data_IF_645287994745
#
_entry.id   IF_645287994745
#
_cell.length_a   1.000
_cell.length_b   1.000
_cell.length_c   1.000
_cell.angle_alpha   90.00
_cell.angle_beta   90.00
_cell.angle_gamma   90.00
#
_symmetry.space_group_name_H-M   'P 1'
#
loop_
_entity.id
_entity.type
_entity.pdbx_description
1 polymer ?
#
# COMPACT_ATOMS: atom_id res chain seq x y z
N UNK A 1 -26.65 -61.87 21.81
CA UNK A 1 -26.39 -63.72 22.01
C UNK A 1 -27.79 -64.06 21.57
N UNK A 2 -27.84 -65.80 21.08
CA UNK A 2 -29.23 -66.11 20.44
C UNK A 2 -29.06 -67.75 21.40
N UNK A 3 -30.29 -68.59 21.35
CA UNK A 3 -30.14 -69.54 22.00
C UNK A 3 -31.11 -69.64 23.26
N UNK A 4 -31.72 -70.25 23.48
CA UNK A 4 -32.35 -70.37 24.97
C UNK A 4 -31.54 -70.35 26.42
N UNK A 5 -29.98 -70.56 26.22
CA UNK A 5 -29.75 -70.04 27.11
C UNK A 5 -28.42 -68.75 27.47
N UNK A 6 -29.02 -68.30 26.02
CA UNK A 6 -27.66 -67.02 25.36
C UNK A 6 -26.49 -67.42 25.12
N UNK A 7 -26.24 -68.93 24.75
CA UNK A 7 -25.03 -69.34 24.35
C UNK A 7 -24.21 -68.96 23.04
N UNK A 8 -25.04 -68.49 22.05
CA UNK A 8 -24.51 -68.56 20.61
C UNK A 8 -24.17 -66.57 20.85
N UNK A 9 -23.29 -66.07 19.98
CA UNK A 9 -23.19 -64.32 20.47
C UNK A 9 -23.99 -64.50 18.56
N UNK A 10 -24.41 -63.62 18.52
CA UNK A 10 -24.90 -62.84 17.26
C UNK A 10 -23.71 -62.13 16.44
N UNK A 11 -23.83 -61.84 15.29
CA UNK A 11 -22.85 -61.29 14.27
C UNK A 11 -23.59 -60.11 13.70
N UNK A 12 -23.57 -58.97 14.82
CA UNK A 12 -24.22 -58.05 14.16
C UNK A 12 -23.42 -57.14 12.89
N UNK A 13 -22.49 -57.72 12.07
CA UNK A 13 -21.68 -57.28 11.36
C UNK A 13 -22.47 -57.99 10.25
N UNK A 14 -22.93 -59.50 9.85
CA UNK A 14 -23.91 -59.64 8.72
C UNK A 14 -24.88 -59.31 9.34
N UNK A 15 -25.57 -59.44 10.33
CA UNK A 15 -26.72 -59.12 10.16
C UNK A 15 -27.61 -57.63 10.29
N UNK A 16 -27.00 -56.42 10.83
CA UNK A 16 -27.08 -55.40 10.08
C UNK A 16 -26.23 -54.96 8.67
N UNK A 17 -25.59 -55.78 7.88
CA UNK A 17 -25.32 -55.36 6.61
C UNK A 17 -24.25 -54.57 6.70
N UNK A 18 -22.90 -54.63 7.50
CA UNK A 18 -22.22 -53.66 7.98
C UNK A 18 -22.41 -52.06 8.61
N UNK A 19 -23.14 -52.47 10.03
CA UNK A 19 -23.06 -51.40 10.77
C UNK A 19 -22.59 -50.58 10.83
N UNK A 20 -21.05 -50.38 10.21
CA UNK A 20 -20.02 -49.26 10.37
C UNK A 20 -20.12 -48.37 9.32
N UNK A 21 -21.08 -49.02 8.21
CA UNK A 21 -20.97 -48.36 6.94
C UNK A 21 -21.87 -47.17 7.16
N UNK A 22 -22.39 -46.61 7.93
CA UNK A 22 -24.37 -46.22 7.79
C UNK A 22 -23.87 -44.96 7.89
N UNK A 23 -23.23 -43.96 7.90
CA UNK A 23 -22.81 -42.69 8.15
C UNK A 23 -22.15 -41.82 6.91
N UNK A 24 -22.21 -42.71 5.79
CA UNK A 24 -20.39 -41.78 4.78
C UNK A 24 -19.23 -42.40 4.54
N UNK A 25 -19.29 -43.21 5.44
CA UNK A 25 -17.78 -43.92 5.48
C UNK A 25 -17.86 -45.39 4.60
N UNK A 26 -17.74 -45.43 3.71
CA UNK A 26 -18.43 -46.76 2.51
C UNK A 26 -17.40 -47.70 2.78
N UNK A 27 -16.01 -47.17 3.07
CA UNK A 27 -14.83 -48.07 3.56
C UNK A 27 -14.68 -48.28 5.07
N UNK A 28 -15.28 -48.27 6.24
CA UNK A 28 -15.37 -48.53 7.44
C UNK A 28 -15.85 -49.99 7.56
N UNK A 29 -15.05 -50.72 7.69
CA UNK A 29 -14.85 -52.00 8.59
C UNK A 29 -15.75 -52.62 9.76
N UNK A 30 -16.64 -53.90 9.67
CA UNK A 30 -16.72 -54.15 10.87
C UNK A 30 -16.29 -55.54 11.47
N UNK A 31 -16.12 -55.55 13.11
CA UNK A 31 -15.61 -56.62 13.39
C UNK A 31 -16.68 -57.08 14.66
N UNK A 32 -17.02 -58.25 14.50
CA UNK A 32 -17.71 -59.20 15.26
C UNK A 32 -17.11 -59.09 16.95
N UNK A 33 -17.79 -58.98 17.87
CA UNK A 33 -16.78 -59.18 19.38
C UNK A 33 -18.08 -59.75 20.24
N UNK A 34 -17.53 -60.77 21.32
CA UNK A 34 -18.26 -61.17 22.51
C UNK A 34 -19.41 -60.36 22.91
N UNK A 35 -20.72 -60.35 22.47
CA UNK A 35 -21.67 -59.66 22.45
C UNK A 35 -22.30 -58.11 22.19
N UNK A 36 -21.42 -57.87 20.87
CA UNK A 36 -21.62 -56.56 20.30
C UNK A 36 -20.44 -56.96 19.13
N UNK A 37 -20.11 -55.72 18.43
CA UNK A 37 -19.37 -55.42 17.44
C UNK A 37 -18.42 -54.13 17.41
N UNK A 38 -17.16 -53.91 16.91
CA UNK A 38 -16.51 -52.80 16.72
C UNK A 38 -16.46 -52.21 15.68
N UNK A 39 -16.02 -51.25 15.34
CA UNK A 39 -16.07 -50.21 13.97
C UNK A 39 -14.46 -50.29 13.71
N UNK A 40 -13.79 -50.04 12.53
CA UNK A 40 -12.51 -49.44 12.31
C UNK A 40 -12.89 -48.13 10.78
N UNK A 41 -12.63 -46.91 11.52
CA UNK A 41 -13.38 -46.18 10.86
C UNK A 41 -11.84 -45.63 9.46
N UNK A 42 -12.55 -44.65 8.50
CA UNK A 42 -11.67 -44.03 7.56
C UNK A 42 -11.23 -42.60 8.15
N UNK A 43 -9.64 -42.63 7.00
CA UNK A 43 -9.43 -41.24 7.77
C UNK A 43 -10.36 -40.08 7.61
N UNK A 44 -10.50 -39.23 8.84
CA UNK A 44 -11.48 -38.02 8.46
C UNK A 44 -12.98 -38.43 9.32
N UNK A 45 -13.43 -40.24 9.87
CA UNK A 45 -14.08 -40.34 11.26
C UNK A 45 -13.68 -41.23 12.23
N UNK A 46 -14.43 -41.37 13.56
CA UNK A 46 -14.44 -41.85 14.20
C UNK A 46 -15.19 -42.63 15.12
N UNK A 47 -15.00 -43.62 15.62
CA UNK A 47 -16.22 -44.79 16.23
C UNK A 47 -16.51 -44.02 16.93
N UNK A 48 -18.17 -43.84 16.64
CA UNK A 48 -18.67 -43.51 18.00
C UNK A 48 -19.76 -44.92 18.61
N UNK A 49 -18.62 -45.29 18.97
CA UNK A 49 -19.66 -46.91 19.58
C UNK A 49 -20.18 -47.92 19.06
N UNK A 50 -21.03 -47.50 18.04
CA UNK A 50 -21.52 -48.49 17.24
C UNK A 50 -21.42 -48.11 15.81
N UNK A 51 -21.29 -47.23 15.37
CA UNK A 51 -21.13 -46.69 14.00
C UNK A 51 -19.89 -45.42 13.88
N UNK A 52 -19.17 -45.56 12.66
CA UNK A 52 -18.29 -44.29 12.06
C UNK A 52 -18.62 -43.17 11.69
N UNK A 53 -18.90 -42.24 12.48
CA UNK A 53 -19.17 -40.29 12.50
C UNK A 53 -18.27 -39.90 11.89
N UNK A 54 -18.50 -38.88 10.62
CA UNK A 54 -17.18 -38.07 10.44
C UNK A 54 -16.78 -36.94 11.60
N UNK A 55 -15.33 -36.31 11.56
CA UNK A 55 -15.28 -35.86 12.64
C UNK A 55 -16.09 -33.82 12.60
N UNK A 56 -16.41 -33.04 13.33
CA UNK A 56 -17.05 -32.11 13.18
C UNK A 56 -16.31 -30.54 13.46
N UNK A 57 -16.60 -29.68 12.88
CA UNK A 57 -15.42 -28.55 12.54
C UNK A 57 -16.38 -27.17 12.47
N UNK A 58 -15.67 -26.35 13.32
CA UNK A 58 -16.42 -24.66 13.22
C UNK A 58 -15.83 -24.19 12.38
N UNK A 59 -16.93 -23.33 11.90
CA UNK A 59 -16.37 -21.79 10.83
C UNK A 59 -16.86 -20.13 11.68
N UNK A 60 -15.42 -20.16 11.69
CA UNK A 60 -15.22 -19.01 12.03
C UNK A 60 -14.21 -18.14 11.02
N UNK A 61 -14.62 -16.59 11.42
CA UNK A 61 -14.03 -15.53 10.79
C UNK A 61 -13.43 -14.15 11.76
N UNK A 62 -12.79 -13.70 10.84
CA UNK A 62 -12.48 -12.44 11.84
C UNK A 62 -13.46 -11.13 10.93
N UNK A 63 -14.05 -10.42 11.67
CA UNK A 63 -15.22 -8.77 11.10
C UNK A 63 -13.82 -7.92 11.20
N UNK A 64 -13.44 -6.95 10.55
CA UNK A 64 -12.66 -5.46 10.79
C UNK A 64 -13.28 -4.19 9.90
N UNK A 65 -13.66 -3.14 10.74
CA UNK A 65 -13.41 -1.83 9.80
C UNK A 65 -15.24 -1.59 9.98
N UNK A 66 -16.03 -2.32 10.90
CA UNK A 66 -17.44 -1.87 11.15
C UNK A 66 -17.42 -0.80 11.91
N UNK A 67 -18.17 -0.16 11.36
CA UNK A 67 -18.21 1.43 12.52
C UNK A 67 -19.30 1.29 13.43
N UNK A 68 -18.77 1.78 14.87
CA UNK A 68 -19.75 2.20 16.21
C UNK A 68 -21.45 1.91 16.02
N UNK A 69 -21.80 1.27 16.25
CA UNK A 69 -23.28 1.48 16.37
C UNK A 69 -24.17 0.57 15.27
N UNK A 70 -23.27 -0.16 14.15
CA UNK A 70 -23.60 -0.78 12.83
C UNK A 70 -23.80 -2.28 13.20
N UNK A 71 -24.05 -2.69 12.35
CA UNK A 71 -24.03 -4.22 12.19
C UNK A 71 -23.99 -5.00 10.32
N UNK A 72 -22.81 -6.14 10.05
CA UNK A 72 -23.16 -6.61 8.99
C UNK A 72 -23.91 -7.95 9.31
N UNK A 73 -25.14 -8.61 8.35
CA UNK A 73 -25.21 -9.72 8.21
C UNK A 73 -24.63 -10.60 7.46
N UNK A 74 -24.16 -11.75 7.67
CA UNK A 74 -23.60 -12.93 7.18
C UNK A 74 -24.15 -14.01 6.89
N UNK A 75 -24.24 -14.75 5.37
CA UNK A 75 -24.53 -16.45 5.54
C UNK A 75 -23.85 -17.37 5.50
N UNK A 76 -23.69 -18.63 5.84
CA UNK A 76 -22.75 -19.38 6.03
C UNK A 76 -24.11 -20.08 4.62
N UNK A 77 -23.62 -20.95 3.86
CA UNK A 77 -24.14 -22.17 3.24
C UNK A 77 -23.07 -23.28 2.62
N UNK A 78 -23.74 -24.10 2.18
CA UNK A 78 -23.03 -25.54 1.60
C UNK A 78 -23.55 -27.00 2.96
N UNK A 79 -22.79 -27.30 3.31
CA UNK A 79 -23.55 -28.12 3.78
C UNK A 79 -24.25 -28.18 5.07
N UNK A 80 -23.92 -26.87 5.78
CA UNK A 80 -25.59 -26.67 6.58
C UNK A 80 -25.25 -24.91 5.60
N UNK A 81 -26.78 -24.62 6.43
CA UNK A 81 -26.91 -23.13 6.70
C UNK A 81 -26.98 -22.30 7.77
N UNK A 82 -26.61 -20.76 7.93
CA UNK A 82 -26.76 -20.04 9.16
C UNK A 82 -26.43 -18.62 8.67
N UNK A 83 -27.55 -17.82 9.39
CA UNK A 83 -27.34 -16.03 9.17
C UNK A 83 -26.78 -15.89 10.81
N UNK A 84 -26.16 -14.51 10.64
CA UNK A 84 -25.53 -14.16 11.32
C UNK A 84 -25.33 -13.07 11.60
N UNK A 85 -25.77 -11.86 12.22
CA UNK A 85 -25.87 -10.46 12.68
C UNK A 85 -24.75 -10.07 13.51
N UNK A 86 -23.65 -9.38 13.12
CA UNK A 86 -22.55 -8.91 13.70
C UNK A 86 -22.52 -7.91 13.80
N UNK A 87 -21.94 -6.96 15.02
CA UNK A 87 -22.04 -5.59 15.24
C UNK A 87 -20.72 -5.18 16.09
N UNK A 88 -19.78 -5.81 16.17
CA UNK A 88 -18.36 -5.41 16.51
C UNK A 88 -17.33 -6.21 15.77
N UNK A 89 -16.41 -5.34 15.34
CA UNK A 89 -15.18 -6.14 14.95
C UNK A 89 -14.52 -7.58 16.06
N UNK A 90 -13.72 -8.18 15.36
CA UNK A 90 -12.84 -9.44 16.39
C UNK A 90 -13.20 -10.97 15.52
N UNK A 91 -13.09 -11.19 16.39
CA UNK A 91 -13.13 -12.77 15.65
C UNK A 91 -14.36 -13.65 16.51
N UNK A 92 -15.27 -14.21 15.49
CA UNK A 92 -16.73 -14.43 15.49
C UNK A 92 -17.15 -16.09 15.30
N UNK A 93 -17.86 -16.98 15.45
CA UNK A 93 -17.99 -17.94 14.58
C UNK A 93 -19.51 -17.93 14.17
N UNK A 94 -19.73 -18.96 13.55
CA UNK A 94 -21.32 -19.34 13.39
C UNK A 94 -21.89 -20.24 14.29
N UNK A 95 -22.12 -19.68 15.49
CA UNK A 95 -22.46 -20.60 17.03
C UNK A 95 -23.31 -21.98 16.64
N UNK A 96 -23.21 -22.98 17.22
CA UNK A 96 -24.57 -23.87 17.29
C UNK A 96 -24.68 -24.67 15.68
N UNK A 97 -23.15 -24.24 14.32
CA UNK A 97 -23.41 -25.02 13.42
C UNK A 97 -22.15 -25.56 13.04
N UNK A 98 -21.75 -26.61 13.16
CA UNK A 98 -21.01 -27.56 12.75
C UNK A 98 -20.69 -28.38 11.34
N UNK A 99 -19.35 -28.35 10.38
CA UNK A 99 -19.58 -28.87 9.17
C UNK A 99 -19.05 -30.35 9.43
N UNK A 100 -19.44 -31.35 8.93
CA UNK A 100 -18.41 -32.51 8.93
C UNK A 100 -16.82 -32.42 8.00
N UNK A 101 -16.11 -32.96 7.96
CA UNK A 101 -14.70 -33.10 7.38
C UNK A 101 -14.89 -33.50 6.07
N UNK A 102 -14.31 -32.74 4.84
CA UNK A 102 -14.87 -32.45 3.40
C UNK A 102 -16.29 -32.46 2.97
N UNK A 103 -16.73 -31.48 4.38
CA UNK A 103 -18.31 -30.54 3.41
C UNK A 103 -17.54 -29.40 3.20
N UNK A 104 -18.80 -28.93 2.52
CA UNK A 104 -18.11 -27.50 1.82
C UNK A 104 -18.68 -26.77 2.62
N UNK A 105 -17.92 -25.46 2.88
CA UNK A 105 -18.73 -23.77 3.16
C UNK A 105 -18.54 -22.66 2.22
N UNK A 106 -19.66 -22.39 2.15
CA UNK A 106 -19.43 -20.34 1.58
C UNK A 106 -20.06 -19.47 2.47
N UNK A 107 -19.20 -18.30 2.79
CA UNK A 107 -19.89 -17.24 3.53
C UNK A 107 -19.80 -15.76 2.39
N UNK A 108 -21.02 -15.46 2.79
CA UNK A 108 -21.13 -14.24 1.76
C UNK A 108 -22.13 -12.84 2.60
N UNK A 109 -21.96 -11.55 3.03
CA UNK A 109 -22.48 -10.85 3.08
C UNK A 109 -23.96 -10.31 2.56
N UNK A 110 -25.27 -10.93 2.92
CA UNK A 110 -26.40 -10.72 2.72
C UNK A 110 -27.35 -9.03 3.26
N UNK A 111 -26.88 -8.63 3.86
CA UNK A 111 -27.19 -7.19 4.56
C UNK A 111 -25.74 -6.43 5.01
N UNK A 112 -25.53 -5.10 4.25
CA UNK A 112 -24.19 -4.27 4.66
C UNK A 112 -24.89 -3.31 5.55
N UNK A 113 -23.70 -2.74 6.65
CA UNK A 113 -24.15 -1.34 7.29
C UNK A 113 -24.36 -0.53 6.29
N UNK A 114 -25.07 0.61 6.44
CA UNK A 114 -25.36 1.48 5.81
C UNK A 114 -23.99 2.30 5.60
N UNK A 115 -24.03 2.72 4.29
CA UNK A 115 -22.86 3.73 3.52
C UNK A 115 -21.69 3.04 3.98
N UNK A 116 -21.15 1.26 4.21
CA UNK A 116 -20.04 1.25 4.69
C UNK A 116 -20.44 -0.27 3.45
N UNK A 117 -19.07 -0.72 2.83
CA UNK A 117 -18.98 -1.70 1.70
C UNK A 117 -18.36 -3.00 2.55
N UNK A 118 -18.86 -4.41 3.09
CA UNK A 118 -18.04 -5.64 3.34
C UNK A 118 -17.58 -6.32 2.02
N UNK A 119 -16.03 -6.40 2.54
CA UNK A 119 -15.95 -7.65 1.46
C UNK A 119 -15.05 -9.04 2.41
N UNK A 120 -15.76 -9.99 1.77
CA UNK A 120 -15.28 -11.43 2.24
C UNK A 120 -14.11 -12.03 1.51
N UNK A 121 -13.03 -12.18 2.30
CA UNK A 121 -12.00 -13.01 1.54
C UNK A 121 -11.66 -14.65 2.47
N UNK A 122 -11.51 -15.72 1.50
CA UNK A 122 -11.46 -16.57 1.67
C UNK A 122 -13.67 -17.90 2.12
N UNK A 123 -14.13 -17.03 1.82
CA UNK A 123 -15.16 -16.90 2.03
C UNK A 123 -15.72 -18.54 1.93
N UNK A 124 -14.95 -19.16 0.68
CA UNK A 124 -15.71 -20.66 0.74
C UNK A 124 -14.67 -21.57 0.57
N UNK A 125 -14.89 -22.69 0.63
CA UNK A 125 -13.94 -23.93 0.55
C UNK A 125 -14.74 -25.70 0.93
N UNK A 126 -13.78 -26.04 1.21
CA UNK A 126 -13.82 -27.71 2.34
C UNK A 126 -13.05 -27.53 3.30
N UNK A 127 -14.03 -28.15 4.36
CA UNK A 127 -13.50 -28.57 5.75
C UNK A 127 -12.66 -29.45 5.67
N UNK A 128 -11.46 -29.11 6.10
CA UNK A 128 -10.30 -30.42 6.97
C UNK A 128 -9.97 -30.17 8.21
N UNK A 129 -10.71 -29.16 9.00
CA UNK A 129 -10.62 -28.85 10.43
C UNK A 129 -11.47 -27.07 10.24
N UNK A 130 -11.12 -27.26 11.69
CA UNK A 130 -11.60 -25.88 12.82
C UNK A 130 -11.21 -24.68 11.64
N UNK A 131 -11.91 -23.65 10.64
CA UNK A 131 -11.61 -22.82 9.56
C UNK A 131 -11.87 -21.87 10.23
N UNK A 132 -10.56 -20.59 10.16
CA UNK A 132 -10.29 -19.72 10.83
C UNK A 132 -9.96 -18.63 10.34
N UNK A 133 -9.56 -18.67 8.87
CA UNK A 133 -8.78 -17.75 8.06
C UNK A 133 -9.87 -16.96 7.00
N UNK A 134 -10.84 -16.91 7.08
CA UNK A 134 -11.84 -16.15 6.84
C UNK A 134 -12.02 -14.25 7.29
N UNK A 135 -12.08 -13.74 6.33
CA UNK A 135 -12.05 -12.37 6.96
C UNK A 135 -13.38 -11.30 5.93
N UNK A 136 -13.45 -10.67 7.25
CA UNK A 136 -14.64 -9.78 6.57
C UNK A 136 -14.16 -8.23 6.89
N UNK A 137 -13.71 -7.78 5.72
CA UNK A 137 -13.31 -6.60 6.00
C UNK A 137 -14.31 -5.31 5.44
N UNK A 138 -14.92 -4.37 6.39
CA UNK A 138 -15.91 -3.43 6.27
C UNK A 138 -15.31 -2.43 5.86
N UNK A 139 -15.86 -1.03 5.77
CA UNK A 139 -15.26 0.03 5.32
C UNK A 139 -15.88 1.10 4.58
N UNK A 140 -15.83 2.76 5.23
CA UNK A 140 -15.88 3.47 3.96
C UNK A 140 -15.34 3.64 2.31
N UNK A 141 -16.49 3.93 1.36
CA UNK A 141 -15.66 4.09 0.47
C UNK A 141 -14.55 5.76 0.33
N UNK A 142 -13.50 5.68 -0.22
CA UNK A 142 -13.13 6.98 -0.81
C UNK A 142 -13.18 7.13 -2.34
N UNK A 143 -13.14 8.53 -3.00
CA UNK A 143 -13.29 8.56 -4.02
C UNK A 143 -13.43 9.96 -4.64
N UNK A 144 -13.46 10.46 -5.40
CA UNK A 144 -13.10 12.00 -6.44
C UNK A 144 -13.45 11.95 -7.91
N UNK A 145 -13.44 12.90 -7.74
CA UNK A 145 -13.24 13.54 -9.84
C UNK A 145 -12.03 13.55 -10.25
N UNK A 146 -11.81 13.13 -11.62
CA UNK A 146 -10.39 13.14 -11.86
C UNK A 146 -10.75 14.29 -13.40
N UNK A 147 -9.81 15.08 -13.55
CA UNK A 147 -9.79 15.78 -14.79
C UNK A 147 -8.26 16.42 -15.55
N UNK A 148 -8.54 16.61 -16.80
CA UNK A 148 -7.23 16.72 -17.32
C UNK A 148 -6.44 15.79 -17.72
N UNK A 149 -7.08 14.76 -17.54
CA UNK A 149 -6.09 13.53 -18.31
C UNK A 149 -6.03 13.55 -19.92
N UNK A 150 -6.29 14.32 -20.36
CA UNK A 150 -5.84 14.82 -22.05
C UNK A 150 -5.40 13.38 -22.70
N UNK A 151 -5.94 11.96 -22.85
CA UNK A 151 -5.18 10.85 -23.09
C UNK A 151 -3.96 10.12 -22.46
N UNK A 152 -3.62 10.87 -21.16
CA UNK A 152 -2.79 10.38 -20.06
C UNK A 152 -3.00 9.21 -19.22
N UNK A 153 -2.51 8.20 -18.97
CA UNK A 153 -2.65 7.29 -17.63
C UNK A 153 -2.43 7.83 -16.67
N UNK A 154 -2.94 8.21 -15.45
CA UNK A 154 -2.60 7.89 -14.08
C UNK A 154 -3.08 6.74 -13.22
N UNK A 155 -2.09 6.27 -12.41
CA UNK A 155 -2.18 5.69 -11.52
C UNK A 155 -2.42 6.74 -9.69
N UNK A 156 -3.82 6.63 -9.03
CA UNK A 156 -3.66 7.16 -8.03
C UNK A 156 -3.47 5.69 -7.40
N UNK A 157 -3.13 6.13 -5.73
CA UNK A 157 -2.83 5.48 -4.61
C UNK A 157 -3.84 5.98 -3.44
N UNK A 158 -4.59 4.87 -2.42
CA UNK A 158 -5.18 5.04 -1.25
C UNK A 158 -3.86 4.60 -0.12
N UNK A 159 -3.63 5.33 1.11
CA UNK A 159 -3.14 4.50 2.01
C UNK A 159 -1.99 3.29 1.77
N UNK A 160 -1.10 3.84 0.50
CA UNK A 160 -0.09 3.16 0.11
C UNK A 160 -0.61 1.63 -0.31
N UNK A 161 -1.65 1.06 -0.30
CA UNK A 161 -2.10 -0.32 -0.77
C UNK A 161 -3.44 -0.82 -1.42
N UNK A 162 -4.24 0.34 -2.07
CA UNK A 162 -5.31 0.28 -3.04
C UNK A 162 -4.95 1.36 -4.35
N UNK A 163 -4.50 0.66 -5.06
CA UNK A 163 -3.87 1.33 -6.27
C UNK A 163 -5.41 1.36 -7.26
N UNK A 164 -5.17 2.41 -8.12
CA UNK A 164 -6.83 2.93 -9.07
C UNK A 164 -5.82 3.73 -10.16
N UNK A 165 -5.65 2.84 -11.55
CA UNK A 165 -5.18 3.44 -12.55
C UNK A 165 -6.65 4.14 -13.62
N UNK A 166 -6.25 5.48 -13.83
CA UNK A 166 -7.48 6.12 -14.49
C UNK A 166 -7.02 6.59 -15.50
N UNK A 167 -7.78 6.27 -16.82
CA UNK A 167 -7.00 6.55 -18.79
C UNK A 167 -8.27 7.63 -18.87
N UNK A 168 -9.66 8.27 -18.37
CA UNK A 168 -10.40 9.04 -18.41
C UNK A 168 -10.71 9.90 -17.97
N UNK A 169 -11.19 11.32 -17.87
CA UNK A 169 -11.80 12.20 -17.21
C UNK A 169 -13.40 11.93 -16.35
N UNK A 170 -13.67 12.29 -15.13
CA UNK A 170 -14.89 11.32 -14.54
C UNK A 170 -14.69 11.31 -12.78
N UNK A 171 -15.69 10.45 -12.57
CA UNK A 171 -15.68 10.30 -10.70
C UNK A 171 -14.52 8.62 -10.98
N UNK A 172 -14.15 8.56 -9.82
CA UNK A 172 -13.60 7.63 -9.59
C UNK A 172 -14.05 6.83 -7.86
N UNK A 173 -13.87 5.85 -7.62
CA UNK A 173 -13.51 5.20 -6.32
C UNK A 173 -13.03 4.31 -6.20
N UNK A 174 -11.71 4.44 -4.90
CA UNK A 174 -11.40 3.14 -4.60
C UNK A 174 -11.78 1.95 -4.05
N UNK A 175 -11.12 1.06 -4.30
CA UNK A 175 -11.92 -0.51 -4.38
C UNK A 175 -12.08 -0.88 -2.69
N UNK A 176 -11.02 -0.24 -1.89
CA UNK A 176 -10.57 -1.07 -0.42
C UNK A 176 -11.50 0.09 0.60
N UNK A 177 -12.17 -0.07 1.05
CA UNK A 177 -12.88 1.03 2.01
C UNK A 177 -12.12 1.26 3.24
N UNK A 178 -11.95 2.15 3.79
CA UNK A 178 -11.15 2.39 4.74
C UNK A 178 -12.02 2.93 6.09
N UNK A 179 -11.63 1.82 6.92
CA UNK A 179 -12.39 2.01 8.52
C UNK A 179 -13.17 3.30 8.88
N UNK A 180 -13.61 3.46 10.17
CA UNK A 180 -14.47 4.31 10.50
C UNK A 180 -13.48 4.81 11.60
N UNK A 181 -12.85 6.58 11.35
CA UNK A 181 -12.24 7.09 12.27
C UNK A 181 -10.59 6.25 12.05
N UNK A 182 -10.36 5.67 10.62
CA UNK A 182 -9.22 5.74 9.93
C UNK A 182 -8.66 6.80 9.01
N UNK A 183 -7.70 7.30 8.84
CA UNK A 183 -7.18 8.01 8.30
C UNK A 183 -7.14 7.73 6.31
N UNK A 184 -7.32 8.27 5.74
CA UNK A 184 -7.09 8.08 4.42
C UNK A 184 -6.08 9.30 3.42
N UNK A 185 -5.21 8.43 2.90
CA UNK A 185 -4.14 9.48 1.91
C UNK A 185 -4.02 8.74 0.54
N UNK A 186 -4.90 10.05 0.05
CA UNK A 186 -4.67 9.54 -1.89
C UNK A 186 -3.49 10.69 -2.24
N UNK A 187 -2.56 9.72 -3.23
CA UNK A 187 -1.61 10.02 -3.74
C UNK A 187 -1.45 10.50 -5.25
N UNK A 188 -0.99 10.78 -6.04
CA UNK A 188 -0.63 10.48 -7.26
C UNK A 188 0.88 9.42 -7.11
N UNK A 189 0.29 8.26 -7.60
CA UNK A 189 1.27 6.77 -7.78
C UNK A 189 2.02 7.19 -8.77
N UNK A 190 1.75 7.29 -10.25
CA UNK A 190 2.12 7.27 -11.21
C UNK A 190 1.27 8.18 -12.38
N UNK A 191 2.57 8.54 -12.86
CA UNK A 191 2.15 10.00 -14.39
C UNK A 191 2.97 9.77 -15.04
N UNK A 192 2.42 9.67 -16.57
CA UNK A 192 3.86 9.90 -17.65
C UNK A 192 4.53 11.11 -17.51
N UNK A 193 5.80 11.35 -18.20
CA UNK A 193 6.91 12.03 -18.79
C UNK A 193 5.86 13.49 -18.59
N UNK A 194 6.38 14.85 -18.43
CA UNK A 194 5.46 15.95 -18.46
C UNK A 194 4.24 15.98 -18.00
N UNK A 195 3.24 15.13 -17.53
CA UNK A 195 2.30 15.12 -16.94
C UNK A 195 2.52 14.74 -15.02
N UNK A 196 1.70 15.36 -14.16
CA UNK A 196 1.63 15.98 -12.98
C UNK A 196 -0.11 16.36 -12.68
N UNK A 197 -0.74 15.87 -11.52
CA UNK A 197 -1.47 15.91 -11.16
C UNK A 197 -1.26 16.80 -9.91
N UNK A 198 -2.92 17.53 -9.52
CA UNK A 198 -2.48 18.21 -8.06
C UNK A 198 -4.24 17.21 -7.47
N UNK A 199 -3.63 16.90 -5.96
CA UNK A 199 -5.04 16.49 -5.35
C UNK A 199 -5.46 17.42 -4.47
N UNK A 200 -6.63 18.18 -3.79
CA UNK A 200 -7.06 18.28 -3.00
C UNK A 200 -7.56 17.37 -2.47
N UNK A 201 -8.55 18.32 -1.14
CA UNK A 201 -8.90 17.17 0.00
C UNK A 201 -8.25 15.58 0.11
N UNK A 202 -6.82 15.77 -0.01
CA UNK A 202 -6.43 14.46 -0.42
C UNK A 202 -6.31 13.53 0.77
N UNK A 203 -6.12 14.41 2.18
CA UNK A 203 -6.32 13.41 3.40
C UNK A 203 -7.08 13.52 4.42
N UNK A 204 -7.71 12.91 5.03
CA UNK A 204 -8.71 13.17 6.12
C UNK A 204 -8.76 12.21 7.04
N UNK A 205 -9.80 11.91 8.04
CA UNK A 205 -10.43 11.18 8.56
C UNK A 205 -11.86 10.72 8.58
N UNK A 206 -11.91 9.37 8.19
CA UNK A 206 -13.17 8.66 8.09
C UNK A 206 -14.32 9.07 8.98
N UNK A 207 -15.50 10.06 9.18
CA UNK A 207 -16.32 10.84 10.32
C UNK A 207 -18.12 9.82 9.89
N UNK A 208 -17.74 8.37 9.82
CA UNK A 208 -19.15 7.35 9.80
C UNK A 208 -19.86 7.87 7.93
N UNK A 209 -18.78 8.50 7.50
CA UNK A 209 -19.69 8.90 5.87
C UNK A 209 -18.35 8.43 4.64
N UNK A 210 -18.88 8.20 3.40
CA UNK A 210 -18.02 7.90 2.23
C UNK A 210 -17.17 9.15 1.90
N UNK A 211 -16.45 9.37 1.51
CA UNK A 211 -15.37 10.27 1.13
C UNK A 211 -15.78 10.30 -0.32
N UNK A 212 -16.16 11.50 -0.83
CA UNK A 212 -16.50 12.00 -2.25
C UNK A 212 -16.01 13.28 -2.86
N UNK A 213 -15.47 14.05 -1.96
CA UNK A 213 -14.79 15.04 -2.47
C UNK A 213 -13.14 15.43 -2.81
N UNK A 214 -12.61 14.15 -3.18
CA UNK A 214 -11.19 14.07 -3.34
C UNK A 214 -11.18 14.84 -4.95
N UNK A 215 -10.61 15.77 -5.13
CA UNK A 215 -10.54 16.22 -6.64
C UNK A 215 -9.02 16.30 -7.03
N UNK A 216 -8.91 15.66 -7.96
CA UNK A 216 -7.67 15.26 -8.88
C UNK A 216 -7.49 15.95 -10.36
N UNK A 217 -6.42 17.26 -10.31
CA UNK A 217 -6.48 18.01 -12.20
C UNK A 217 -5.29 17.44 -12.37
N UNK A 218 -4.86 16.72 -13.28
CA UNK A 218 -3.88 16.77 -14.13
C UNK A 218 -3.56 17.80 -15.30
N UNK A 219 -2.34 18.08 -15.57
CA UNK A 219 -2.05 19.11 -16.48
C UNK A 219 -0.60 18.92 -17.03
N UNK A 220 0.00 19.19 -18.10
CA UNK A 220 1.24 19.23 -18.31
C UNK A 220 2.51 20.31 -17.00
N UNK A 221 2.98 19.45 -16.60
CA UNK A 221 4.12 19.72 -16.05
C UNK A 221 5.18 18.73 -15.82
N UNK A 222 6.17 19.79 -15.05
CA UNK A 222 7.68 18.45 -14.46
C UNK A 222 7.35 18.34 -13.02
N UNK A 223 8.02 17.42 -13.20
CA UNK A 223 7.90 16.63 -11.74
C UNK A 223 9.30 16.87 -10.80
N UNK A 224 8.87 17.17 -9.30
CA UNK A 224 10.17 16.99 -8.73
C UNK A 224 9.91 16.59 -7.68
N UNK A 225 11.09 15.16 -7.23
CA UNK A 225 11.15 15.05 -5.97
C UNK A 225 12.57 15.21 -5.21
N UNK A 226 12.81 14.59 -3.99
CA UNK A 226 13.79 14.53 -3.22
C UNK A 226 14.41 12.74 -2.98
N UNK A 227 15.25 12.48 -3.14
CA UNK A 227 16.23 11.18 -2.50
C UNK A 227 15.72 10.57 -1.56
N UNK A 228 15.10 9.37 -1.68
CA UNK A 228 15.27 8.63 -0.49
C UNK A 228 16.01 8.17 -0.03
N UNK A 229 17.10 8.10 -0.88
CA UNK A 229 18.50 7.73 -0.54
C UNK A 229 20.02 9.06 -0.06
N UNK A 230 20.53 9.20 1.38
CA UNK A 230 21.25 9.89 1.19
C UNK A 230 22.61 8.94 0.67
N UNK A 231 23.52 10.37 0.66
CA UNK A 231 24.85 10.34 0.00
C UNK A 231 26.23 10.72 0.55
N UNK A 232 26.96 10.89 0.74
CA UNK A 232 28.13 11.27 1.32
C UNK A 232 29.09 12.25 -0.26
N UNK A 233 29.78 12.97 0.00
CA UNK A 233 30.36 14.41 -1.00
C UNK A 233 30.44 13.25 -2.50
N UNK A 234 31.16 12.06 -2.24
CA UNK A 234 31.54 11.50 -4.12
C UNK A 234 30.50 10.91 -4.45
N UNK A 235 29.55 11.83 -5.00
CA UNK A 235 28.81 11.21 -5.76
C UNK A 235 28.99 10.66 -7.21
N UNK A 236 30.28 10.49 -7.07
CA UNK A 236 30.75 10.10 -8.68
C UNK A 236 30.55 8.33 -8.25
N UNK A 237 31.18 8.52 -7.06
CA UNK A 237 31.35 6.45 -6.97
C UNK A 237 30.09 6.34 -6.56
N UNK A 238 29.14 7.22 -5.65
CA UNK A 238 27.65 6.99 -5.80
C UNK A 238 26.55 6.13 -7.02
N UNK A 239 27.21 7.36 -7.83
CA UNK A 239 26.14 7.21 -9.41
C UNK A 239 27.23 6.40 -10.43
N UNK A 240 28.40 5.86 -9.85
CA UNK A 240 28.98 5.20 -11.00
C UNK A 240 29.93 5.82 -12.32
N UNK A 241 29.63 7.05 -12.02
CA UNK A 241 30.14 7.88 -13.18
C UNK A 241 31.71 8.53 -12.73
N UNK A 242 32.49 9.07 -13.78
CA UNK A 242 33.67 10.00 -13.49
C UNK A 242 33.69 11.32 -13.24
N UNK A 243 32.78 12.24 -13.13
CA UNK A 243 32.14 13.35 -12.82
C UNK A 243 31.07 13.18 -12.15
N UNK A 244 30.55 14.14 -10.80
CA UNK A 244 30.08 14.48 -10.18
C UNK A 244 28.57 14.78 -10.55
N UNK A 245 28.45 15.80 -11.29
CA UNK A 245 26.98 16.20 -11.32
C UNK A 245 26.21 14.92 -12.32
N UNK A 246 27.20 14.63 -13.32
CA UNK A 246 26.68 13.06 -14.81
C UNK A 246 25.73 12.36 -13.35
N UNK A 247 27.04 11.93 -12.21
CA UNK A 247 26.69 10.82 -11.08
C UNK A 247 25.43 11.48 -10.11
N UNK A 248 24.98 12.49 -9.93
CA UNK A 248 23.99 12.83 -9.66
C UNK A 248 23.03 13.11 -10.17
N UNK A 249 23.09 13.06 -11.78
CA UNK A 249 22.09 13.26 -12.60
C UNK A 249 21.69 11.63 -12.61
N UNK A 250 22.59 11.06 -12.82
CA UNK A 250 22.16 9.52 -13.10
C UNK A 250 21.91 8.38 -11.74
N UNK A 251 22.04 9.60 -10.56
CA UNK A 251 21.33 8.79 -9.37
C UNK A 251 19.84 9.44 -9.58
N UNK A 252 19.85 10.68 -9.83
CA UNK A 252 17.72 11.14 -10.18
C UNK A 252 17.33 10.39 -10.96
N UNK A 253 17.82 10.18 -12.20
CA UNK A 253 17.32 9.28 -13.00
C UNK A 253 17.24 7.67 -12.88
N UNK A 254 17.76 6.95 -12.21
CA UNK A 254 18.20 5.74 -11.39
C UNK A 254 16.63 5.63 -10.28
N UNK A 255 16.36 6.98 -9.82
CA UNK A 255 15.20 6.92 -8.85
C UNK A 255 14.05 7.14 -9.81
N UNK A 256 13.85 8.02 -10.36
CA UNK A 256 12.59 8.09 -11.28
C UNK A 256 12.30 6.88 -12.11
N UNK A 257 13.18 5.65 -12.42
CA UNK A 257 12.97 4.98 -13.14
C UNK A 257 12.51 3.86 -12.34
N UNK A 258 13.31 3.31 -11.48
CA UNK A 258 12.65 2.88 -10.20
C UNK A 258 10.88 2.85 -9.73
N UNK A 259 11.18 3.73 -9.82
CA UNK A 259 9.81 3.98 -9.70
C UNK A 259 8.64 4.14 -10.71
N UNK A 260 9.27 4.36 -11.94
CA UNK A 260 8.27 4.03 -13.53
C UNK A 260 7.50 5.58 -13.90
N UNK A 261 8.31 6.34 -13.32
CA UNK A 261 7.41 7.98 -13.47
C UNK A 261 8.03 8.62 -15.32
N UNK A 262 8.75 7.95 -15.83
CA UNK A 262 9.07 8.58 -16.80
C UNK A 262 10.24 9.95 -16.97
N UNK A 263 10.81 10.34 -18.24
CA UNK A 263 10.95 11.56 -18.11
C UNK A 263 12.51 11.31 -17.55
N UNK A 264 13.67 12.88 -18.35
CA UNK A 264 14.87 12.82 -17.66
C UNK A 264 14.64 13.84 -16.62
N UNK A 265 16.01 12.97 -15.46
CA UNK A 265 15.63 13.99 -14.48
C UNK A 265 17.10 14.27 -14.35
N UNK A 266 17.59 15.33 -13.71
CA UNK A 266 18.92 16.10 -13.36
C UNK A 266 18.66 15.94 -11.45
N UNK A 267 19.54 16.88 -11.21
CA UNK A 267 20.32 16.96 -9.95
C UNK A 267 20.05 18.43 -9.47
N UNK A 268 19.41 19.08 -8.84
CA UNK A 268 20.03 20.40 -8.19
C UNK A 268 21.25 20.72 -7.63
N UNK A 269 22.12 20.64 -8.50
CA UNK A 269 23.50 20.08 -8.17
C UNK A 269 24.29 21.56 -9.31
N UNK A 270 25.15 22.21 -8.47
CA UNK A 270 26.31 23.00 -8.80
C UNK A 270 27.85 22.52 -8.71
N UNK A 271 28.61 22.20 -9.75
CA UNK A 271 30.36 22.47 -9.40
C UNK A 271 31.11 23.20 -9.51
N UNK A 272 32.31 23.10 -9.66
CA UNK A 272 33.21 24.13 -10.55
C UNK A 272 32.75 25.21 -11.94
N UNK A 273 31.95 24.18 -12.31
CA UNK A 273 32.10 24.84 -13.94
C UNK A 273 30.61 24.67 -14.27
N UNK A 274 29.52 24.38 -13.90
CA UNK A 274 28.31 24.08 -14.51
C UNK A 274 27.07 24.26 -12.75
N UNK A 275 25.95 24.36 -13.49
CA UNK A 275 24.61 24.91 -12.23
C UNK A 275 23.84 24.83 -13.04
N UNK A 276 22.68 24.68 -12.02
CA UNK A 276 21.05 24.71 -12.40
C UNK A 276 21.01 25.71 -13.81
N UNK A 277 21.39 27.18 -13.76
CA UNK A 277 21.10 28.23 -14.64
C UNK A 277 21.72 27.99 -16.08
N UNK A 278 22.72 26.74 -16.05
CA UNK A 278 23.31 26.45 -17.43
C UNK A 278 23.22 24.99 -17.84
N UNK A 279 22.46 24.28 -17.14
CA UNK A 279 22.69 22.63 -18.11
C UNK A 279 20.64 22.18 -17.73
N UNK A 280 19.79 23.23 -16.96
CA UNK A 280 18.59 22.61 -17.35
C UNK A 280 17.73 23.27 -17.89
N UNK A 281 16.66 22.81 -18.43
CA UNK A 281 15.70 23.21 -19.09
C UNK A 281 14.88 24.29 -18.38
N UNK A 282 15.12 25.49 -18.85
CA UNK A 282 13.99 26.38 -18.15
C UNK A 282 12.53 26.06 -19.07
N UNK A 283 11.94 25.24 -18.23
CA UNK A 283 10.87 25.25 -18.42
C UNK A 283 9.48 25.97 -18.55
N UNK A 284 8.87 26.39 -19.22
CA UNK A 284 7.38 27.21 -19.11
C UNK A 284 5.65 26.45 -18.43
N UNK A 285 6.30 25.89 -18.13
CA UNK A 285 5.00 24.44 -17.77
C UNK A 285 5.17 24.49 -16.15
N UNK A 286 4.35 24.11 -15.20
CA UNK A 286 4.36 24.16 -13.88
C UNK A 286 5.57 22.80 -13.04
N UNK A 287 6.27 23.08 -12.21
CA UNK A 287 6.59 22.11 -11.69
C UNK A 287 6.25 21.56 -10.27
N UNK A 288 5.61 20.23 -10.27
CA UNK A 288 4.90 20.01 -9.21
C UNK A 288 5.14 18.35 -8.31
N UNK A 289 5.42 17.83 -6.98
CA UNK A 289 5.48 17.40 -6.38
C UNK A 289 4.92 16.19 -6.78
N UNK A 290 5.90 14.86 -7.09
CA UNK A 290 5.20 13.56 -7.74
C UNK A 290 4.45 12.83 -7.06
N UNK A 291 3.76 13.40 -6.16
CA UNK A 291 2.35 12.94 -5.15
C UNK A 291 1.59 13.50 -5.18
N UNK A 292 1.22 14.95 -6.25
CA UNK A 292 0.37 15.73 -6.32
C UNK A 292 0.07 16.52 -5.18
N UNK A 293 0.83 16.11 -4.42
CA UNK A 293 0.92 17.21 -2.39
C UNK A 293 0.52 18.64 -3.01
N UNK A 294 1.27 19.22 -4.27
CA UNK A 294 1.61 20.73 -4.38
C UNK A 294 2.37 20.71 -5.68
N UNK A 295 1.81 22.21 -6.12
CA UNK A 295 2.49 22.88 -7.26
C UNK A 295 3.76 24.01 -6.42
N UNK A 296 4.92 23.46 -6.88
CA UNK A 296 6.11 24.53 -6.36
C UNK A 296 6.46 25.34 -7.02
N UNK A 297 6.17 25.76 -8.43
CA UNK A 297 6.06 27.14 -9.06
C UNK A 297 5.54 26.27 -10.57
N UNK A 298 5.09 27.76 -11.10
CA UNK A 298 4.03 27.81 -12.51
C UNK A 298 5.54 27.74 -13.33
N UNK A 299 6.58 27.82 -13.31
CA UNK A 299 7.50 27.63 -14.48
C UNK A 299 9.27 28.02 -13.57
N UNK A 300 10.17 27.69 -14.58
CA UNK A 300 11.70 28.12 -13.77
C UNK A 300 12.41 29.28 -13.14
N UNK A 301 11.42 30.12 -13.93
CA UNK A 301 11.66 31.23 -13.35
C UNK A 301 11.50 31.86 -11.75
N UNK A 302 9.95 31.02 -11.83
CA UNK A 302 9.36 31.02 -10.47
C UNK A 302 10.32 30.32 -9.28
N UNK A 303 10.99 29.11 -10.08
CA UNK A 303 12.05 28.14 -9.08
C UNK A 303 13.35 29.29 -8.84
N UNK A 304 13.64 30.04 -9.20
CA UNK A 304 14.73 30.60 -8.75
C UNK A 304 14.49 32.35 -8.25
N UNK A 305 13.40 33.23 -8.53
CA UNK A 305 13.02 34.77 -8.40
C UNK A 305 12.09 34.25 -7.07
N UNK A 306 11.19 33.27 -6.79
CA UNK A 306 10.14 32.87 -6.47
C UNK A 306 8.69 33.43 -6.80
N UNK A 307 7.45 32.61 -6.86
CA UNK A 307 6.02 33.07 -7.44
C UNK A 307 6.10 34.79 -7.60
N UNK A 308 6.11 35.59 -8.53
CA UNK A 308 5.78 36.62 -8.70
C UNK A 308 3.94 36.54 -8.06
N UNK A 309 3.71 37.30 -7.16
CA UNK A 309 2.64 37.76 -6.34
C UNK A 309 2.19 36.93 -5.98
N UNK A 310 2.94 35.94 -5.27
CA UNK A 310 2.69 35.11 -3.78
C UNK A 310 4.03 35.73 -2.62
N UNK A 311 3.38 35.81 -1.76
CA UNK A 311 4.21 36.03 -0.37
C UNK A 311 4.95 34.71 -0.86
N UNK A 312 6.35 34.92 -0.74
CA UNK A 312 7.96 34.11 -1.32
C UNK A 312 7.80 32.99 -0.49
N UNK A 313 6.86 31.61 -1.39
CA UNK A 313 7.28 30.63 -0.21
C UNK A 313 8.09 30.03 -1.44
N UNK A 314 9.41 30.03 -1.50
CA UNK A 314 10.11 29.37 -1.70
C UNK A 314 9.89 27.11 -1.48
N UNK A 315 10.00 26.19 -2.48
CA UNK A 315 9.87 25.21 -3.03
C UNK A 315 10.48 24.49 -1.47
N UNK A 316 8.91 23.61 -0.72
CA UNK A 316 9.61 22.91 0.60
C UNK A 316 9.83 21.29 -0.64
N UNK A 317 10.65 20.70 -0.77
CA UNK A 317 10.97 19.55 -1.13
C UNK A 317 11.07 18.46 -0.69
N UNK A 318 9.77 18.05 -0.21
CA UNK A 318 9.97 16.92 1.50
C UNK A 318 9.20 16.03 0.76
N UNK A 319 8.74 15.12 -0.67
CA UNK A 319 8.14 14.15 -1.04
C UNK A 319 9.54 12.68 -1.48
N UNK A 320 9.60 12.06 -1.33
CA UNK A 320 10.49 11.01 -2.17
C UNK A 320 10.05 10.22 -3.32
N UNK A 321 10.76 9.45 -4.12
CA UNK A 321 10.44 8.49 -5.52
C UNK A 321 9.75 7.71 -4.79
N UNK A 322 9.50 7.20 -3.50
CA UNK A 322 9.18 5.82 -2.75
C UNK A 322 7.50 6.56 -2.33
N UNK A 323 7.35 8.00 -2.41
CA UNK A 323 6.03 8.93 -1.66
C UNK A 323 5.73 8.97 -0.04
N UNK A 324 6.96 9.08 0.19
CA UNK A 324 7.50 9.07 1.51
C UNK A 324 7.53 10.61 1.89
N UNK A 325 6.93 11.15 2.66
CA UNK A 325 6.91 12.81 3.55
C UNK A 325 8.12 12.90 4.46
N UNK A 326 9.41 13.39 4.45
CA UNK A 326 10.46 13.38 5.11
C UNK A 326 9.92 15.08 6.09
N UNK A 327 9.84 14.40 7.12
CA UNK A 327 9.16 15.75 8.34
C UNK A 327 10.20 15.84 9.57
N UNK A 328 11.54 15.41 9.24
CA UNK A 328 12.61 15.96 10.06
C UNK A 328 13.24 16.62 9.45
N UNK A 329 14.10 17.68 10.28
CA UNK A 329 15.40 18.21 9.67
C UNK A 329 16.50 17.25 8.31
N UNK A 330 16.36 17.54 7.13
CA UNK A 330 17.17 16.77 6.45
C UNK A 330 17.96 17.81 5.45
N UNK A 331 19.08 17.17 4.98
CA UNK A 331 19.55 18.27 3.82
C UNK A 331 20.13 17.92 2.28
N UNK A 332 20.33 18.59 1.70
CA UNK A 332 20.39 18.14 0.44
C UNK A 332 21.98 18.72 -0.34
N UNK A 333 23.14 17.79 -0.58
CA UNK A 333 23.84 18.82 -1.42
C UNK A 333 23.69 19.00 -2.45
N UNK A 334 23.42 20.58 -2.81
CA UNK A 334 23.34 21.65 -3.77
C UNK A 334 24.52 22.65 -4.06
N UNK A 335 25.44 22.80 -3.74
CA UNK A 335 26.39 24.02 -3.88
C UNK A 335 25.75 25.30 -4.74
N UNK A 336 24.25 25.49 -4.72
CA UNK A 336 23.54 26.48 -5.60
C UNK A 336 22.89 27.01 -4.89
N UNK A 337 22.96 28.48 -5.64
CA UNK A 337 22.15 29.84 -5.17
C UNK A 337 20.75 29.40 -5.27
N UNK A 338 19.84 30.73 -4.45
CA UNK A 338 18.32 30.59 -4.92
C UNK A 338 18.55 31.10 -6.96
N UNK A 339 18.97 31.67 -7.13
CA UNK A 339 18.91 32.02 -8.34
C UNK A 339 18.84 31.09 -9.22
N UNK A 340 19.70 29.62 -9.00
CA UNK A 340 20.13 28.75 -9.55
C UNK A 340 21.52 29.18 -10.51
N UNK A 341 22.45 29.77 -10.04
CA UNK A 341 24.08 29.51 -9.97
C UNK A 341 24.51 28.79 -8.97
N UNK A 342 26.29 28.45 -9.51
CA UNK A 342 27.14 27.98 -8.36
C UNK A 342 27.03 28.94 -7.09
N UNK A 343 27.11 28.74 -5.93
CA UNK A 343 27.26 29.26 -4.62
C UNK A 343 29.11 29.26 -4.66
N UNK A 344 29.60 28.65 -4.83
CA UNK A 344 31.17 28.81 -5.14
C UNK A 344 31.22 27.83 -6.42
N UNK A 345 32.41 28.36 -6.96
CA UNK A 345 33.08 28.04 -8.29
C UNK A 345 34.70 27.04 -8.15
N UNK A 346 34.91 27.07 -6.82
CA UNK A 346 36.33 26.16 -6.42
C UNK A 346 35.79 25.05 -5.91
N UNK A 347 36.49 23.75 -6.94
CA UNK A 347 36.19 22.45 -6.50
C UNK A 347 36.28 22.29 -5.71
N UNK A 348 36.97 22.71 -4.65
CA UNK A 348 37.46 22.34 -3.05
C UNK A 348 36.18 22.64 -2.26
N UNK A 349 35.48 23.26 -2.45
CA UNK A 349 34.05 23.64 -1.71
C UNK A 349 32.78 22.92 -2.18
N UNK A 350 33.18 22.04 -2.91
CA UNK A 350 32.07 20.94 -3.54
C UNK A 350 32.75 19.40 -3.64
N UNK A 351 33.22 19.56 -2.27
CA UNK A 351 34.00 17.75 -2.27
C UNK A 351 34.44 17.37 -3.66
N UNK A 352 35.38 18.67 -4.04
CA UNK A 352 36.28 18.62 -5.25
C UNK A 352 35.38 18.08 -6.32
N UNK A 353 34.59 18.72 -6.80
CA UNK A 353 32.80 18.45 -7.90
C UNK A 353 32.50 17.16 -7.16
N UNK A 354 32.46 16.91 -6.73
CA UNK A 354 31.36 15.97 -5.56
C UNK A 354 32.20 14.40 -6.08
N UNK A 355 33.68 14.60 -6.54
CA UNK A 355 34.47 13.29 -6.80
C UNK A 355 34.69 12.48 -5.30
N UNK A 356 35.06 13.30 -4.23
CA UNK A 356 35.77 13.02 -3.03
C UNK A 356 34.68 12.93 -1.95
N UNK A 357 35.17 11.85 -1.04
CA UNK A 357 34.54 12.08 0.33
C UNK A 357 35.45 13.06 1.43
N UNK A 358 36.59 14.13 1.08
CA UNK A 358 37.51 14.88 1.89
C UNK A 358 36.93 16.47 1.61
N UNK A 359 36.80 17.37 2.42
CA UNK A 359 36.61 18.79 2.31
C UNK A 359 35.47 18.89 2.81
N UNK A 360 34.64 19.71 2.24
CA UNK A 360 33.36 20.61 2.51
C UNK A 360 32.61 20.95 1.44
N UNK A 361 31.56 20.83 1.46
CA UNK A 361 30.50 21.03 0.14
C UNK A 361 29.27 21.78 1.33
N UNK A 362 28.80 22.21 0.35
CA UNK A 362 27.55 23.34 0.38
C UNK A 362 26.32 22.51 0.52
N UNK A 363 25.18 22.71 1.54
CA UNK A 363 23.94 22.11 1.21
C UNK A 363 23.05 23.06 1.43
N UNK A 364 22.15 22.63 1.09
CA UNK A 364 20.12 23.44 1.07
C UNK A 364 20.00 22.74 2.18
N UNK A 365 18.66 23.06 2.83
CA UNK A 365 17.28 22.72 3.88
C UNK A 365 16.11 21.73 3.11
N UNK A 366 16.11 20.42 3.55
CA UNK A 366 14.53 19.96 3.25
C UNK A 366 13.27 20.82 3.92
N UNK A 367 13.61 21.09 4.57
CA UNK A 367 12.70 21.86 5.61
C UNK A 367 13.31 23.10 6.26
N UNK A 368 12.56 24.29 6.08
CA UNK A 368 13.07 25.57 6.23
C UNK A 368 11.87 26.58 6.77
N UNK A 369 12.27 27.03 7.64
CA UNK A 369 11.15 28.52 8.66
C UNK A 369 10.68 29.34 7.84
N UNK A 370 11.13 29.28 7.01
CA UNK A 370 11.37 30.95 5.61
C UNK A 370 10.89 30.46 4.51
N UNK A 371 10.92 32.20 3.73
CA UNK A 371 10.43 32.49 2.70
C UNK A 371 11.57 32.68 1.80
N UNK A 372 12.66 31.88 2.59
CA UNK A 372 14.35 32.35 1.54
C UNK A 372 14.66 31.24 0.71
N UNK A 373 15.76 31.70 0.03
CA UNK A 373 16.18 30.71 -0.41
C UNK A 373 17.41 29.47 0.61
N UNK A 374 17.08 29.02 1.24
CA UNK A 374 17.44 28.13 2.67
C UNK A 374 17.13 27.32 1.70
N UNK A 375 16.28 26.25 1.07
CA UNK A 375 16.30 25.57 0.46
C UNK A 375 17.37 24.90 -0.50
N UNK A 376 17.63 25.64 -1.10
CA UNK A 376 18.98 25.30 -2.21
C UNK A 376 20.47 26.01 -1.49
N UNK A 377 20.23 27.02 -0.49
CA UNK A 377 21.71 27.55 -0.10
C UNK A 377 21.81 27.49 1.65
N UNK A 378 21.83 26.21 1.95
CA UNK A 378 22.20 27.04 3.77
C UNK A 378 23.88 27.38 4.42
N UNK A 379 23.48 27.85 5.23
CA UNK A 379 25.26 28.71 6.05
C UNK A 379 26.19 27.96 6.05
N UNK A 380 26.58 26.84 5.98
CA UNK A 380 27.83 26.12 6.25
C UNK A 380 28.36 25.07 5.34
N UNK A 381 29.25 25.06 5.27
CA UNK A 381 29.62 23.92 4.65
C UNK A 381 29.42 22.52 5.15
N UNK A 382 29.44 21.51 4.83
CA UNK A 382 29.02 19.78 5.48
C UNK A 382 30.27 19.46 4.94
N UNK A 383 30.56 18.43 5.99
CA UNK A 383 31.61 17.02 5.71
C UNK A 383 31.23 16.29 4.39
N UNK A 384 32.39 16.50 3.75
CA UNK A 384 32.28 15.55 2.52
C UNK A 384 32.23 13.86 3.19
N UNK A 385 32.82 13.58 3.52
CA UNK A 385 32.46 12.21 4.43
C UNK A 385 31.40 11.42 4.71
N UNK A 386 30.30 12.98 5.62
CA UNK A 386 29.02 12.31 6.28
C UNK A 386 28.13 11.97 5.17
N UNK A 387 27.38 11.23 5.26
CA UNK A 387 26.51 10.08 4.45
C UNK A 387 25.12 10.88 5.23
N UNK A 388 24.30 10.48 4.18
CA UNK A 388 22.97 11.16 5.15
C UNK A 388 22.43 12.63 3.95
N UNK A 389 23.10 13.21 3.01
CA UNK A 389 22.74 14.13 2.08
C UNK A 389 21.99 13.60 1.09
N UNK A 390 20.60 14.17 0.92
CA UNK A 390 19.98 14.02 -0.35
C UNK A 390 20.34 14.75 -1.57
N UNK A 391 19.29 14.97 -2.46
CA UNK A 391 19.48 15.16 -3.23
C UNK A 391 18.10 15.64 -4.14
N UNK A 392 17.97 16.91 -4.52
CA UNK A 392 16.64 17.47 -5.26
C UNK A 392 17.01 17.01 -7.12
N UNK A 393 15.68 15.99 -6.96
CA UNK A 393 15.45 15.78 -8.47
C UNK A 393 14.44 16.33 -9.12
N UNK A 394 14.87 16.97 -10.27
CA UNK A 394 14.20 17.65 -11.49
C UNK A 394 13.76 17.05 -12.60
N UNK A 395 13.18 16.91 -13.24
CA UNK A 395 11.81 16.63 -14.73
C UNK A 395 12.88 17.94 -15.35
N UNK A 396 13.32 17.22 -16.52
CA UNK A 396 14.17 18.43 -17.53
C UNK A 396 13.57 18.11 -18.38
#
# INVERSE_FOLDING_TARGET
YTGATCGTDVNECVDLNNPCNDSGDASATCQNTGGGYSCTCSSGAYNAASNCAPYQYTIGFSVSGLANGRSVELTLSGSASSVLEVSADGSHTFDGVTLPGGGTYSVAVTATPTGQACAVTNGSGTVSGNVTNITVACGYAVGGTISGLDGATVELRNNQGDALSLSSDGSFTFSKGVADAGVYVVQVAAAPADVACLVTNRSGTIASAPVSNVAVSCFSAKKVFLSAGGYNGNLAAAGGQAGGLAAADALCQARADARGIGGTYKAWLSDSVASPSTRFTHATIPYVLIDGSRQLATNYADIIDGVAGATTVYPTINVTETLATVTSSAEVWTNTNGNGTAYSTSAASTCSDWTMSSGGGRTGLVIGSGSDSRWSTWYYDRSCSTSGYRLYCFEQ
#
